data_IF_042760776991
#
_entry.id   IF_042760776991
#
_cell.length_a   1.000
_cell.length_b   1.000
_cell.length_c   1.000
_cell.angle_alpha   90.00
_cell.angle_beta   90.00
_cell.angle_gamma   90.00
#
_symmetry.space_group_name_H-M   'P 1'
#
loop_
_entity.id
_entity.type
_entity.pdbx_description
1 polymer ?
#
# COMPACT_ATOMS: atom_id res chain seq x y z
N UNK A 1 54.34 2.58 28.59
CA UNK A 1 53.18 1.82 28.84
C UNK A 1 51.62 2.25 28.46
N UNK A 2 50.88 2.17 27.74
CA UNK A 2 50.27 3.21 27.01
C UNK A 2 48.84 3.17 27.71
N UNK A 3 48.45 4.24 27.88
CA UNK A 3 47.12 4.12 28.66
C UNK A 3 46.15 4.06 27.60
N UNK A 4 46.47 4.07 26.35
CA UNK A 4 45.75 3.97 25.20
C UNK A 4 45.61 2.62 24.71
N UNK A 5 46.54 1.57 25.15
CA UNK A 5 46.64 0.77 24.79
C UNK A 5 45.58 -0.07 25.71
N UNK A 6 45.37 0.17 27.09
CA UNK A 6 44.88 -0.22 28.24
C UNK A 6 43.76 -0.46 27.57
N UNK A 7 43.22 0.98 27.58
CA UNK A 7 41.54 1.22 27.36
C UNK A 7 41.54 0.97 25.63
N UNK A 8 42.26 0.33 24.89
CA UNK A 8 41.45 -0.11 24.39
C UNK A 8 41.41 -1.65 24.11
N UNK A 9 42.32 -2.22 24.62
CA UNK A 9 42.11 -3.41 24.98
C UNK A 9 40.75 -3.52 26.75
N UNK A 10 40.76 -2.96 26.84
CA UNK A 10 39.32 -2.59 28.50
C UNK A 10 38.03 -2.44 27.42
N UNK A 11 38.00 -1.25 26.22
CA UNK A 11 37.24 -1.24 25.31
C UNK A 11 36.40 -2.95 24.38
N UNK A 12 37.73 -3.53 24.09
CA UNK A 12 37.71 -4.73 23.30
C UNK A 12 37.14 -6.00 24.70
N UNK A 13 37.64 -5.69 25.80
CA UNK A 13 37.02 -6.74 27.31
C UNK A 13 36.23 -6.57 27.38
N UNK A 14 35.79 -5.29 27.18
CA UNK A 14 33.66 -4.78 26.99
C UNK A 14 32.94 -5.34 26.20
N UNK A 15 33.86 -5.10 25.09
CA UNK A 15 32.65 -5.93 23.99
C UNK A 15 32.70 -7.38 24.01
N UNK A 16 33.57 -7.96 24.67
CA UNK A 16 33.37 -9.26 24.91
C UNK A 16 32.68 -9.64 26.59
N UNK A 17 31.98 -8.66 27.19
CA UNK A 17 30.96 -8.57 28.08
C UNK A 17 29.56 -8.66 27.70
N UNK A 18 29.51 -8.82 26.71
CA UNK A 18 28.21 -9.68 25.94
C UNK A 18 28.39 -11.03 25.39
N UNK A 19 28.82 -11.96 26.37
CA UNK A 19 28.78 -12.90 26.63
C UNK A 19 27.09 -13.55 26.86
N UNK A 20 26.19 -13.39 26.01
CA UNK A 20 25.04 -14.22 25.80
C UNK A 20 25.55 -15.11 24.62
N UNK A 21 25.80 -16.36 24.99
CA UNK A 21 26.20 -17.30 23.98
C UNK A 21 25.55 -17.16 22.94
N UNK A 22 26.55 -17.29 21.63
CA UNK A 22 25.39 -17.04 20.33
C UNK A 22 24.43 -18.37 20.26
N UNK A 23 24.72 -19.20 20.81
CA UNK A 23 23.29 -20.54 20.53
C UNK A 23 22.43 -19.91 21.33
N UNK A 24 22.76 -19.33 22.86
CA UNK A 24 21.47 -18.82 23.62
C UNK A 24 21.07 -18.02 23.12
N UNK A 25 21.61 -17.00 22.39
CA UNK A 25 20.89 -16.06 21.40
C UNK A 25 19.97 -16.49 20.46
N UNK A 26 20.56 -17.64 19.71
CA UNK A 26 19.58 -18.32 19.03
C UNK A 26 18.56 -18.73 19.59
N UNK A 27 19.09 -19.49 20.41
CA UNK A 27 17.51 -20.23 21.09
C UNK A 27 16.55 -19.35 21.77
N UNK A 28 17.26 -17.79 22.69
CA UNK A 28 16.11 -16.66 22.60
C UNK A 28 15.54 -16.60 21.31
N UNK A 29 15.79 -16.18 20.42
CA UNK A 29 15.43 -15.58 19.45
C UNK A 29 14.33 -16.80 18.82
N UNK A 30 15.04 -18.34 18.70
CA UNK A 30 13.51 -19.06 18.38
C UNK A 30 12.83 -19.76 19.47
N UNK A 31 12.63 -19.17 20.78
CA UNK A 31 11.87 -19.00 21.82
C UNK A 31 10.84 -17.97 21.84
N UNK A 32 11.67 -16.49 21.72
CA UNK A 32 10.56 -15.64 21.52
C UNK A 32 9.77 -15.37 20.41
N UNK A 33 10.34 -16.35 19.16
CA UNK A 33 9.45 -16.14 17.71
C UNK A 33 8.37 -17.83 17.91
N UNK A 34 7.92 -18.44 18.84
CA UNK A 34 7.45 -19.18 18.92
C UNK A 34 6.19 -20.10 18.11
N UNK A 35 5.56 -19.41 17.39
CA UNK A 35 4.63 -19.43 16.53
C UNK A 35 5.19 -19.84 15.13
N UNK A 36 6.31 -19.44 14.55
CA UNK A 36 7.02 -19.65 12.89
C UNK A 36 8.50 -20.84 13.40
N UNK A 37 8.08 -21.76 12.91
CA UNK A 37 9.10 -22.86 12.61
C UNK A 37 10.37 -21.98 11.75
N UNK A 38 11.10 -20.90 12.71
CA UNK A 38 12.59 -20.34 12.48
C UNK A 38 13.72 -20.94 12.36
N UNK A 39 14.14 -22.39 11.63
CA UNK A 39 15.31 -22.97 11.59
C UNK A 39 16.42 -22.04 12.17
N UNK A 40 17.36 -22.65 12.58
CA UNK A 40 18.40 -22.20 13.77
C UNK A 40 19.27 -21.21 12.57
N UNK A 41 19.39 -21.92 11.59
CA UNK A 41 20.44 -21.45 10.42
C UNK A 41 19.85 -19.91 10.40
N UNK A 42 18.39 -20.22 10.02
CA UNK A 42 17.78 -18.26 9.32
C UNK A 42 17.70 -17.84 10.96
N UNK A 43 18.11 -18.37 11.85
CA UNK A 43 17.78 -17.21 13.08
C UNK A 43 19.29 -16.93 13.51
N UNK A 44 20.22 -17.30 13.18
CA UNK A 44 21.98 -17.17 13.48
C UNK A 44 22.33 -16.36 11.83
N UNK A 45 21.52 -16.49 10.81
CA UNK A 45 21.35 -15.88 9.92
C UNK A 45 21.19 -14.61 10.14
N UNK A 46 19.87 -14.34 10.64
CA UNK A 46 19.25 -12.51 11.06
C UNK A 46 19.81 -12.08 12.61
N UNK A 47 20.44 -12.73 13.55
CA UNK A 47 21.49 -12.09 14.55
C UNK A 47 22.85 -12.08 13.71
N UNK A 48 23.24 -12.40 12.80
CA UNK A 48 24.35 -12.31 12.34
C UNK A 48 24.48 -11.00 11.43
N UNK A 49 23.20 -10.67 10.66
CA UNK A 49 23.33 -9.34 9.87
C UNK A 49 22.61 -8.36 10.85
N UNK A 50 22.45 -8.51 12.05
CA UNK A 50 22.12 -7.70 12.67
C UNK A 50 23.15 -7.38 14.42
N UNK A 51 24.45 -7.65 13.92
CA UNK A 51 25.64 -7.79 14.87
C UNK A 51 25.36 -8.32 16.19
N UNK A 52 24.52 -9.59 16.12
CA UNK A 52 24.17 -10.22 17.28
C UNK A 52 23.15 -9.93 18.61
N UNK A 53 22.40 -8.60 18.03
CA UNK A 53 21.59 -8.00 18.78
C UNK A 53 19.92 -8.38 18.57
N UNK A 54 19.81 -9.46 19.67
CA UNK A 54 18.72 -10.05 19.24
C UNK A 54 17.31 -9.07 19.13
N UNK A 55 17.45 -8.27 19.70
CA UNK A 55 16.31 -7.00 19.35
C UNK A 55 16.29 -6.82 18.08
N UNK A 56 17.48 -6.41 17.30
CA UNK A 56 16.98 -6.10 16.26
C UNK A 56 17.08 -6.94 14.93
N UNK A 57 17.63 -8.33 15.44
CA UNK A 57 17.37 -9.39 14.72
C UNK A 57 15.70 -9.34 14.74
N UNK A 58 15.20 -9.63 15.89
CA UNK A 58 13.39 -9.91 15.88
C UNK A 58 12.86 -8.85 15.36
N UNK A 59 12.94 -7.24 15.29
CA UNK A 59 12.80 -6.46 14.56
C UNK A 59 12.76 -6.68 13.16
N UNK A 60 13.63 -7.03 12.60
CA UNK A 60 14.09 -7.14 11.43
C UNK A 60 13.30 -8.99 10.45
N UNK A 61 12.75 -9.68 11.59
CA UNK A 61 12.27 -10.39 11.36
C UNK A 61 10.72 -10.56 10.89
N UNK A 62 10.35 -9.77 12.27
CA UNK A 62 9.05 -9.44 12.00
C UNK A 62 8.60 -7.92 10.86
N UNK A 63 9.61 -7.44 10.95
CA UNK A 63 9.95 -6.58 9.46
C UNK A 63 9.38 -6.85 8.26
N UNK A 64 10.49 -8.34 7.99
CA UNK A 64 10.21 -9.18 7.10
C UNK A 64 9.26 -9.96 6.36
N UNK A 65 8.77 -10.57 8.03
CA UNK A 65 6.98 -11.34 7.85
C UNK A 65 6.33 -10.74 7.39
N UNK A 66 6.13 -9.07 7.89
CA UNK A 66 4.98 -8.48 7.26
C UNK A 66 5.26 -7.94 5.93
N UNK A 67 6.59 -7.89 5.77
CA UNK A 67 6.59 -7.86 3.70
C UNK A 67 6.15 -8.49 3.26
N UNK A 68 6.55 -9.72 3.35
CA UNK A 68 6.39 -11.35 2.94
C UNK A 68 5.14 -11.48 2.40
N UNK A 69 4.28 -11.34 3.70
CA UNK A 69 2.94 -11.56 3.61
C UNK A 69 1.67 -10.35 3.57
N UNK A 70 2.55 -9.50 2.98
CA UNK A 70 1.33 -8.25 2.18
C UNK A 70 0.82 -8.64 0.79
N UNK A 71 -0.50 -8.34 0.83
CA UNK A 71 -1.57 -8.69 0.07
C UNK A 71 -0.87 -8.20 -1.14
N UNK A 72 -0.88 -9.02 -3.22
CA UNK A 72 -0.80 -8.22 -3.69
C UNK A 72 -2.03 -7.85 -4.43
N UNK A 73 -2.04 -6.43 -5.24
CA UNK A 73 -2.73 -6.27 -6.52
C UNK A 73 -2.10 -5.75 -7.82
N UNK A 74 -2.79 -5.78 -8.64
CA UNK A 74 -2.33 -5.49 -9.98
C UNK A 74 -3.49 -4.62 -10.57
N UNK A 75 -3.01 -3.46 -11.15
CA UNK A 75 -4.11 -2.65 -12.01
C UNK A 75 -4.31 -3.90 -13.56
N UNK A 76 -5.79 -3.55 -13.71
CA UNK A 76 -6.04 -4.00 -15.36
C UNK A 76 -5.91 -3.57 -16.20
N UNK A 77 -7.09 -2.56 -15.80
CA UNK A 77 -7.15 -1.57 -16.58
C UNK A 77 -7.92 0.04 -15.54
N UNK A 78 -7.66 1.27 -16.28
CA UNK A 78 -7.93 2.44 -15.67
C UNK A 78 -9.81 2.38 -16.47
N UNK A 79 -10.54 2.61 -15.48
CA UNK A 79 -11.83 2.41 -16.15
C UNK A 79 -12.56 3.96 -15.92
N UNK A 80 -12.27 4.87 -16.60
CA UNK A 80 -13.13 6.08 -16.52
C UNK A 80 -13.55 6.35 -17.68
N UNK A 81 -15.03 7.11 -17.52
CA UNK A 81 -15.55 7.72 -18.19
C UNK A 81 -14.82 9.04 -18.97
N UNK A 82 -14.26 9.36 -20.42
CA UNK A 82 -13.70 10.57 -21.28
C UNK A 82 -12.76 10.21 -21.08
N UNK A 83 -11.83 9.51 -21.56
CA UNK A 83 -10.59 9.12 -21.83
C UNK A 83 -9.85 10.40 -23.23
N UNK A 84 -9.32 11.62 -22.73
CA UNK A 84 -9.06 12.98 -23.37
C UNK A 84 -10.63 13.86 -23.25
N UNK A 85 -11.30 13.81 -22.51
CA UNK A 85 -11.94 14.83 -22.20
C UNK A 85 -11.53 15.50 -20.63
N UNK A 86 -12.14 16.65 -21.34
CA UNK A 86 -11.37 18.12 -20.07
C UNK A 86 -13.01 17.87 -18.87
N UNK A 87 -11.97 18.08 -17.99
CA UNK A 87 -13.13 18.75 -16.62
C UNK A 87 -13.45 20.14 -16.55
N UNK A 88 -15.09 20.29 -16.45
CA UNK A 88 -14.57 22.32 -15.41
C UNK A 88 -14.27 22.58 -13.99
N UNK A 89 -13.43 23.17 -13.41
CA UNK A 89 -13.48 23.19 -12.53
C UNK A 89 -14.35 23.52 -11.47
N UNK A 90 -13.74 22.88 -10.32
CA UNK A 90 -14.86 22.57 -9.29
C UNK A 90 -16.39 21.38 -9.66
N UNK A 91 -15.58 20.69 -10.12
CA UNK A 91 -17.14 19.43 -11.03
C UNK A 91 -16.58 17.76 -10.44
N UNK A 92 -17.65 17.83 -9.53
CA UNK A 92 -17.50 16.10 -9.29
C UNK A 92 -17.55 15.03 -10.22
N UNK A 93 -16.66 14.25 -9.86
CA UNK A 93 -16.67 12.83 -10.98
C UNK A 93 -16.31 12.01 -10.27
N UNK A 94 -16.92 10.59 -10.79
CA UNK A 94 -16.26 9.65 -10.30
C UNK A 94 -15.02 8.68 -11.15
N UNK A 95 -13.99 8.72 -10.43
CA UNK A 95 -12.81 7.66 -10.86
C UNK A 95 -12.90 6.26 -10.42
N UNK A 96 -13.01 5.22 -11.32
CA UNK A 96 -12.69 4.12 -11.05
C UNK A 96 -11.40 3.06 -11.75
N UNK A 97 -11.01 2.12 -11.42
CA UNK A 97 -10.26 0.85 -12.13
C UNK A 97 -10.65 -0.48 -11.42
N UNK A 98 -10.17 -1.03 -12.30
CA UNK A 98 -10.22 -2.46 -12.16
C UNK A 98 -9.05 -2.95 -11.80
N UNK A 99 -9.13 -3.81 -10.75
CA UNK A 99 -7.81 -4.28 -10.23
C UNK A 99 -8.05 -6.03 -9.58
N UNK A 100 -7.10 -6.35 -9.92
CA UNK A 100 -7.05 -7.92 -9.63
C UNK A 100 -6.16 -8.05 -8.04
N UNK A 101 -6.66 -9.01 -7.12
CA UNK A 101 -5.92 -9.42 -6.38
C UNK A 101 -4.86 -10.48 -7.01
N UNK A 102 -3.51 -10.03 -7.32
CA UNK A 102 -2.28 -10.69 -7.49
C UNK A 102 -1.66 -11.61 -6.75
N UNK A 103 -2.16 -11.76 -5.73
CA UNK A 103 -1.87 -12.40 -4.45
C UNK A 103 -2.13 -14.45 -4.65
N UNK A 104 -1.74 -14.77 -3.44
CA UNK A 104 -1.82 -16.10 -3.15
C UNK A 104 -3.12 -16.41 -2.26
N UNK A 105 -3.25 -15.49 -1.76
CA UNK A 105 -3.95 -15.66 -0.50
C UNK A 105 -5.19 -14.25 -0.43
N UNK A 106 -5.94 -15.03 0.04
CA UNK A 106 -7.43 -13.70 -0.22
C UNK A 106 -7.12 -12.21 0.23
N UNK A 107 -7.46 -10.90 -0.02
CA UNK A 107 -6.98 -9.76 0.64
C UNK A 107 -8.24 -9.85 2.36
N UNK A 108 -7.09 -9.52 2.91
CA UNK A 108 -7.85 -9.20 4.83
C UNK A 108 -8.57 -7.94 4.78
N UNK A 109 -9.62 -8.39 5.92
CA UNK A 109 -10.24 -7.02 6.14
C UNK A 109 -9.69 -6.22 6.79
N UNK A 110 -10.62 -4.99 6.74
CA UNK A 110 -9.78 -3.72 7.33
C UNK A 110 -9.09 -2.85 5.95
N UNK A 111 -9.01 -2.98 4.41
CA UNK A 111 -7.89 -2.82 3.90
C UNK A 111 -8.46 -1.43 3.16
N UNK A 112 -7.96 -0.50 2.67
CA UNK A 112 -8.77 0.64 1.83
C UNK A 112 -7.58 1.16 0.90
N UNK A 113 -8.47 1.90 -0.31
CA UNK A 113 -7.48 2.44 -0.82
C UNK A 113 -7.58 3.35 -0.99
N UNK A 114 -6.00 4.04 -0.65
CA UNK A 114 -5.39 5.36 0.23
C UNK A 114 -5.13 6.21 -0.99
N UNK A 115 -5.47 7.62 -0.71
CA UNK A 115 -4.56 8.35 -1.51
C UNK A 115 -2.75 8.92 -0.61
N UNK A 116 -2.08 9.21 -1.77
CA UNK A 116 -0.74 9.07 -1.18
C UNK A 116 0.55 10.20 -1.65
N UNK A 117 -0.37 10.95 -2.35
CA UNK A 117 0.30 11.99 -2.85
C UNK A 117 -0.63 12.87 -4.47
N UNK A 118 0.51 13.85 -4.93
CA UNK A 118 -0.30 14.91 -5.32
C UNK A 118 -1.12 15.84 -5.53
N UNK A 119 -2.20 16.00 -6.37
CA UNK A 119 -3.20 16.81 -6.27
C UNK A 119 -4.65 16.01 -5.41
N UNK A 120 -4.84 16.95 -4.10
CA UNK A 120 -6.18 16.32 -3.20
C UNK A 120 -7.38 16.80 -4.19
N UNK A 121 -8.32 16.19 -4.70
CA UNK A 121 -9.42 16.29 -5.97
C UNK A 121 -10.65 16.14 -5.20
N UNK A 122 -10.65 16.55 -3.40
CA UNK A 122 -12.11 16.26 -2.61
C UNK A 122 -11.59 15.91 -1.35
N UNK A 123 -12.50 15.71 -0.60
CA UNK A 123 -11.96 15.25 0.76
C UNK A 123 -12.02 13.91 0.92
N UNK A 124 -12.47 12.91 0.08
CA UNK A 124 -12.17 11.68 0.16
C UNK A 124 -10.68 11.28 0.25
N UNK A 125 -10.05 11.11 0.95
CA UNK A 125 -8.56 10.31 1.02
C UNK A 125 -8.61 8.83 1.34
N UNK A 126 -9.49 8.15 1.56
CA UNK A 126 -9.55 6.77 1.75
C UNK A 126 -11.19 5.92 1.46
N UNK A 127 -11.13 5.06 0.49
CA UNK A 127 -11.78 3.65 0.28
C UNK A 127 -12.30 2.73 0.97
N UNK A 128 -13.26 2.42 1.41
CA UNK A 128 -12.64 0.77 1.79
C UNK A 128 -12.72 -0.29 0.78
N UNK A 129 -12.07 -1.01 0.92
CA UNK A 129 -12.07 -2.38 -0.19
C UNK A 129 -12.08 -3.75 0.26
N UNK A 130 -13.34 -4.42 -0.39
CA UNK A 130 -13.76 -5.49 0.31
C UNK A 130 -12.80 -6.76 -0.11
N UNK A 131 -12.67 -7.55 0.88
CA UNK A 131 -12.30 -8.71 0.47
C UNK A 131 -12.27 -9.57 -0.70
N UNK A 132 -10.89 -9.53 -1.23
CA UNK A 132 -10.98 -10.47 -2.54
C UNK A 132 -10.16 -11.20 -2.50
N UNK A 133 -10.80 -12.93 -3.10
CA UNK A 133 -10.47 -13.75 -3.06
C UNK A 133 -8.72 -13.81 -4.39
N UNK A 134 -7.88 -14.94 -4.17
CA UNK A 134 -6.71 -14.86 -5.58
C UNK A 134 -7.37 -14.73 -6.33
N UNK A 135 -6.54 -14.15 -7.33
CA UNK A 135 -7.02 -14.16 -8.80
C UNK A 135 -8.45 -13.13 -9.07
N UNK A 136 -9.21 -13.00 -8.39
CA UNK A 136 -10.44 -11.99 -8.38
C UNK A 136 -9.65 -11.10 -8.88
N UNK A 137 -11.12 -10.13 -9.69
CA UNK A 137 -11.30 -8.44 -9.79
C UNK A 137 -12.07 -7.78 -9.17
N UNK A 138 -11.93 -7.00 -9.12
CA UNK A 138 -12.70 -5.78 -8.34
C UNK A 138 -12.74 -4.37 -9.26
N UNK A 139 -13.54 -3.42 -9.35
CA UNK A 139 -14.19 -2.16 -9.53
C UNK A 139 -13.70 -1.80 -8.58
N UNK A 140 -12.73 -0.77 -7.86
CA UNK A 140 -12.72 0.20 -6.83
C UNK A 140 -12.79 2.10 -7.70
N UNK A 141 -13.68 2.47 -6.93
CA UNK A 141 -14.32 3.97 -7.34
C UNK A 141 -14.10 4.79 -6.51
N UNK A 142 -13.68 5.84 -6.59
CA UNK A 142 -13.63 7.19 -5.94
C UNK A 142 -14.23 8.40 -6.44
N UNK A 143 -14.99 9.03 -5.98
CA UNK A 143 -16.02 10.62 -6.00
C UNK A 143 -15.07 11.21 -5.71
N UNK A 144 -14.82 12.22 -6.61
CA UNK A 144 -13.45 13.40 -6.49
C UNK A 144 -14.64 14.83 -7.08
N UNK A 145 -13.05 15.70 -6.73
CA UNK A 145 -13.77 16.85 -7.57
C UNK A 145 -12.35 17.56 -8.03
N UNK A 146 -13.01 18.25 -9.54
CA UNK A 146 -11.51 18.73 -9.79
C UNK A 146 -11.27 20.41 -9.06
N UNK A 147 -9.97 20.27 -9.39
CA UNK A 147 -9.30 21.73 -8.53
C UNK A 147 -10.40 22.76 -9.31
N UNK A 148 -9.96 23.86 -8.72
CA UNK A 148 -10.56 25.31 -9.40
C UNK A 148 -9.47 25.90 -10.01
N UNK A 149 -8.40 25.45 -10.69
CA UNK A 149 -7.94 25.83 -11.30
C UNK A 149 -7.76 25.49 -12.39
N UNK A 150 -7.21 26.04 -13.84
CA UNK A 150 -6.65 25.33 -15.23
C UNK A 150 -5.77 24.55 -14.82
N UNK A 151 -5.79 23.55 -15.64
CA UNK A 151 -4.14 22.82 -15.77
C UNK A 151 -4.60 21.34 -15.82
N UNK A 152 -3.37 20.41 -15.93
CA UNK A 152 -3.09 19.14 -15.29
C UNK A 152 -2.70 18.80 -14.28
N UNK A 153 -3.85 17.63 -13.34
CA UNK A 153 -3.43 17.19 -12.28
C UNK A 153 -3.49 15.96 -11.88
N UNK A 154 -2.40 16.14 -11.18
CA UNK A 154 -2.73 13.82 -10.91
C UNK A 154 -2.38 13.55 -9.89
N UNK A 155 -3.79 12.64 -9.12
CA UNK A 155 -3.62 12.17 -7.46
C UNK A 155 -3.45 11.21 -7.66
N UNK A 156 -2.17 10.37 -6.48
CA UNK A 156 -1.82 9.19 -6.55
C UNK A 156 -2.48 8.05 -5.39
N UNK A 157 -2.58 7.24 -5.67
CA UNK A 157 -3.38 6.33 -4.80
C UNK A 157 -2.88 4.86 -5.01
N UNK A 158 -3.19 4.28 -3.38
CA UNK A 158 -2.28 2.90 -3.65
C UNK A 158 -3.32 1.87 -1.98
N UNK A 159 -3.40 0.57 -2.45
CA UNK A 159 -3.73 0.20 -1.55
C UNK A 159 -2.80 0.10 -0.20
N UNK A 160 -3.77 0.09 0.85
CA UNK A 160 -3.31 -0.09 2.03
C UNK A 160 -3.84 -1.23 3.49
N UNK A 161 -3.02 -1.57 4.18
CA UNK A 161 -3.29 -2.47 5.19
C UNK A 161 -3.93 -1.66 6.32
N UNK A 162 -4.54 -2.69 7.34
CA UNK A 162 -4.96 -2.07 8.52
C UNK A 162 -4.41 -1.16 9.44
N UNK A 163 -3.05 -2.30 9.24
CA UNK A 163 -2.00 -1.61 10.12
C UNK A 163 -0.84 -0.46 9.38
N UNK A 164 -1.21 0.25 8.30
CA UNK A 164 -0.83 1.33 7.65
C UNK A 164 0.13 0.62 6.66
N UNK A 165 0.52 -0.40 6.21
CA UNK A 165 1.60 -0.89 5.28
C UNK A 165 0.94 -0.50 3.66
N UNK A 166 1.42 0.11 3.21
CA UNK A 166 1.14 -0.16 1.66
C UNK A 166 1.59 -1.24 0.85
N UNK A 167 0.38 -1.27 -0.54
CA UNK A 167 0.88 -2.80 -1.15
C UNK A 167 0.25 -2.52 -2.56
N UNK A 168 0.81 -3.47 -3.18
CA UNK A 168 0.50 -3.60 -4.91
C UNK A 168 0.77 -2.23 -5.87
N UNK A 169 0.10 -2.37 -6.80
CA UNK A 169 0.43 -1.01 -7.93
C UNK A 169 0.17 0.29 -7.24
N UNK A 170 0.22 1.31 -7.82
CA UNK A 170 0.08 2.74 -7.77
C UNK A 170 -0.50 3.32 -8.66
N UNK A 171 -1.89 3.31 -8.41
CA UNK A 171 -2.98 3.90 -9.41
C UNK A 171 -2.97 5.66 -9.35
N UNK A 172 -3.57 5.87 -10.29
CA UNK A 172 -3.15 7.67 -11.01
C UNK A 172 -5.09 7.89 -11.57
N UNK A 173 -4.91 8.95 -10.70
CA UNK A 173 -5.84 9.61 -11.18
C UNK A 173 -4.99 11.09 -11.81
N UNK A 174 -5.81 10.81 -13.26
CA UNK A 174 -4.87 11.97 -14.38
C UNK A 174 -5.95 12.66 -14.86
N UNK A 175 -6.41 14.17 -14.53
CA UNK A 175 -7.02 14.80 -15.31
C UNK A 175 -6.51 16.18 -15.91
N UNK A 176 -7.00 17.08 -17.02
CA UNK A 176 -6.99 18.29 -17.56
C UNK A 176 -8.44 18.76 -16.83
N UNK A 177 -8.11 19.78 -16.36
CA UNK A 177 -9.17 20.67 -16.21
C UNK A 177 -9.02 22.11 -16.88
N UNK A 178 -10.37 22.24 -17.45
CA UNK A 178 -10.48 23.52 -18.38
C UNK A 178 -12.16 23.59 -18.44
N UNK A 179 -12.22 25.66 -18.45
CA UNK A 179 -13.37 26.17 -18.58
C UNK A 179 -14.57 25.00 -19.27
N UNK A 180 -14.03 24.82 -20.56
CA UNK A 180 -14.78 23.93 -21.66
C UNK A 180 -14.89 22.84 -21.71
N UNK A 181 -15.08 22.15 -20.39
CA UNK A 181 -14.63 20.82 -20.27
C UNK A 181 -16.03 20.03 -20.36
N UNK A 182 -15.96 18.77 -20.94
CA UNK A 182 -16.84 18.37 -21.66
C UNK A 182 -17.66 17.31 -20.78
N UNK A 183 -16.62 16.83 -19.54
CA UNK A 183 -16.85 15.81 -18.70
C UNK A 183 -18.71 15.69 -17.93
N UNK A 184 -18.77 17.15 -17.71
CA UNK A 184 -20.43 17.42 -17.31
C UNK A 184 -21.55 17.03 -18.20
N UNK A 185 -20.79 17.40 -19.26
CA UNK A 185 -22.03 17.40 -20.21
C UNK A 185 -22.29 15.71 -21.05
N UNK A 186 -21.03 15.04 -21.05
CA UNK A 186 -21.24 13.83 -21.55
C UNK A 186 -21.69 12.73 -20.55
N UNK A 187 -21.63 13.34 -18.91
CA UNK A 187 -21.91 12.01 -18.09
C UNK A 187 -23.83 12.58 -17.79
N UNK A 188 -24.02 14.36 -18.09
CA UNK A 188 -25.51 14.15 -18.18
C UNK A 188 -26.65 13.44 -19.21
N UNK A 189 -25.43 13.50 -20.59
CA UNK A 189 -25.67 12.84 -21.60
C UNK A 189 -26.03 10.96 -21.32
N UNK A 190 -25.33 10.76 -20.87
CA UNK A 190 -24.94 8.99 -20.47
C UNK A 190 -26.17 8.77 -19.31
N UNK A 191 -26.61 9.57 -17.98
CA UNK A 191 -27.24 9.26 -17.53
C UNK A 191 -28.86 9.58 -18.53
N UNK A 192 -29.19 10.54 -18.81
CA UNK A 192 -29.88 10.93 -19.79
C UNK A 192 -30.57 9.62 -21.06
N UNK A 193 -29.59 9.05 -21.46
CA UNK A 193 -29.72 7.39 -22.79
C UNK A 193 -29.92 6.50 -21.33
N UNK A 194 -29.22 6.42 -20.48
CA UNK A 194 -29.79 4.58 -19.62
C UNK A 194 -31.19 4.59 -18.95
N UNK A 195 -31.78 6.57 -18.50
CA UNK A 195 -32.96 6.58 -17.94
C UNK A 195 -33.95 6.07 -19.17
N UNK A 196 -33.90 6.40 -20.24
CA UNK A 196 -34.59 6.15 -21.80
C UNK A 196 -34.90 4.65 -22.17
N UNK A 197 -34.22 3.80 -21.76
CA UNK A 197 -33.85 2.34 -21.82
C UNK A 197 -34.56 1.91 -21.13
N UNK A 198 -34.62 2.06 -19.73
CA UNK A 198 -35.52 1.76 -18.61
C UNK A 198 -37.05 1.28 -18.78
N UNK A 199 -37.85 2.85 -19.25
CA UNK A 199 -39.12 3.08 -19.87
C UNK A 199 -39.48 1.78 -21.20
N UNK A 200 -38.70 1.38 -21.66
CA UNK A 200 -39.11 0.39 -23.03
C UNK A 200 -39.27 -0.79 -22.44
N UNK A 201 -38.88 -1.24 -21.64
CA UNK A 201 -39.48 -2.83 -20.54
C UNK A 201 -40.39 -2.89 -19.95
N UNK A 202 -41.59 -1.96 -19.92
CA UNK A 202 -42.32 -2.29 -18.65
C UNK A 202 -43.59 -2.08 -19.31
N UNK A 203 -44.16 -2.70 -20.97
CA UNK A 203 -45.22 -2.99 -21.18
C UNK A 203 -45.07 -4.50 -21.87
#
# INVERSE_FOLDING_TARGET
MDVDELDQHLLQQFSCLGTTDKDDLVKQMQKVLVGNQLNEAAAAFLLDMNNWNLQAAICSYFDFETTRNLPMMTLICDSTIGEGESVPPNTKFRKSWHVQNSGAEPWPEGIFLNYTGGAQMGECTRVPVPCLPPRQTVELGVDLTSPSDTGVFQSKWRMMTSNGSYFGDIIWVIITVSESGTLAVTQQLHQLSTSQSNDEQMW
#
